data_IF_932033721903
#
_entry.id   IF_932033721903
#
_cell.length_a   1.000
_cell.length_b   1.000
_cell.length_c   1.000
_cell.angle_alpha   90.00
_cell.angle_beta   90.00
_cell.angle_gamma   90.00
#
_symmetry.space_group_name_H-M   'P 1'
#
loop_
_entity.id
_entity.type
_entity.pdbx_description
1 polymer ?
#
# COMPACT_ATOMS: atom_id res chain seq x y z
N UNK A 1 0.13 -11.89 14.55
CA UNK A 1 0.24 -10.79 14.61
C UNK A 1 1.76 -10.32 14.49
N UNK A 2 2.42 -10.61 15.50
CA UNK A 2 4.10 -10.73 15.47
C UNK A 2 4.93 -11.77 15.01
N UNK A 3 4.09 -12.51 14.56
CA UNK A 3 4.69 -13.91 13.55
C UNK A 3 4.73 -13.28 12.57
N UNK A 4 3.83 -13.08 11.40
CA UNK A 4 3.95 -12.67 10.75
C UNK A 4 4.86 -11.22 10.35
N UNK A 5 5.21 -10.72 11.44
CA UNK A 5 6.23 -9.30 11.17
C UNK A 5 7.38 -10.18 11.57
N UNK A 6 7.85 -11.07 12.53
CA UNK A 6 9.17 -11.65 12.53
C UNK A 6 9.90 -12.46 11.26
N UNK A 7 8.19 -12.96 10.29
CA UNK A 7 8.55 -13.58 9.20
C UNK A 7 9.17 -12.64 8.26
N UNK A 8 8.70 -11.02 8.22
CA UNK A 8 9.01 -9.87 7.55
C UNK A 8 10.12 -9.23 7.16
N UNK A 9 10.53 -9.77 8.87
CA UNK A 9 12.38 -8.85 9.13
C UNK A 9 13.05 -9.75 8.97
N UNK A 10 12.52 -11.05 9.19
CA UNK A 10 13.70 -12.36 8.61
C UNK A 10 13.81 -12.52 7.11
N UNK A 11 12.76 -12.83 6.18
CA UNK A 11 13.00 -13.32 5.39
C UNK A 11 12.73 -12.60 4.07
N UNK A 12 12.51 -11.38 4.21
CA UNK A 12 12.38 -9.99 3.55
C UNK A 12 13.22 -9.18 3.89
N UNK A 13 13.76 -9.03 4.69
CA UNK A 13 15.03 -7.53 4.84
C UNK A 13 16.45 -8.70 4.98
N UNK A 14 16.60 -9.08 6.56
CA UNK A 14 17.88 -9.62 7.57
C UNK A 14 18.55 -10.42 6.20
N UNK A 15 17.99 -11.47 5.67
CA UNK A 15 18.25 -12.75 4.75
C UNK A 15 18.85 -12.06 3.41
N UNK A 16 18.55 -11.15 3.05
CA UNK A 16 18.88 -10.68 1.89
C UNK A 16 20.25 -9.68 2.08
N UNK A 17 20.58 -9.68 3.22
CA UNK A 17 22.40 -8.63 3.59
C UNK A 17 23.42 -9.73 4.14
N UNK A 18 24.84 -9.10 3.81
CA UNK A 18 25.45 -10.37 4.34
C UNK A 18 25.47 -9.98 6.01
N UNK A 19 25.55 -10.97 6.77
CA UNK A 19 25.10 -10.81 8.56
C UNK A 19 26.55 -11.41 9.03
N UNK A 20 27.54 -10.94 8.70
CA UNK A 20 29.09 -11.36 9.08
C UNK A 20 29.37 -11.16 10.62
N UNK A 21 28.54 -10.51 11.22
CA UNK A 21 29.22 -9.02 12.51
C UNK A 21 27.70 -9.18 13.03
N UNK A 22 27.42 -9.27 14.32
CA UNK A 22 27.01 -8.94 15.23
C UNK A 22 26.31 -6.83 14.89
N UNK A 23 27.08 -6.63 14.80
CA UNK A 23 26.55 -4.82 14.75
C UNK A 23 26.03 -4.46 13.23
N UNK A 24 26.18 -5.44 12.31
CA UNK A 24 25.54 -5.46 10.83
C UNK A 24 23.84 -6.24 11.38
N UNK A 25 23.90 -6.71 11.84
CA UNK A 25 22.83 -7.94 12.25
C UNK A 25 21.75 -6.07 12.96
N UNK A 26 22.14 -5.89 13.81
CA UNK A 26 21.70 -4.92 15.37
C UNK A 26 21.53 -3.36 13.57
N UNK A 27 22.30 -2.93 13.21
CA UNK A 27 21.64 -1.50 12.26
C UNK A 27 20.83 -1.84 11.54
N UNK A 28 20.81 -3.47 10.53
CA UNK A 28 19.87 -3.69 9.95
C UNK A 28 18.63 -3.65 10.62
N UNK A 29 18.59 -4.54 11.82
CA UNK A 29 17.08 -4.71 12.48
C UNK A 29 16.67 -3.52 13.26
N UNK A 30 17.52 -2.34 13.71
CA UNK A 30 17.18 -0.71 14.13
C UNK A 30 16.47 -0.42 12.66
N UNK A 31 17.20 -0.34 11.63
CA UNK A 31 16.58 0.70 10.45
C UNK A 31 15.11 -0.36 10.05
N UNK A 32 15.02 -1.77 10.18
CA UNK A 32 14.13 -2.26 9.64
C UNK A 32 12.68 -1.09 10.60
N UNK A 33 13.01 -1.57 11.85
CA UNK A 33 12.00 -1.07 12.93
C UNK A 33 11.23 0.03 12.95
N UNK A 34 12.74 1.33 12.89
CA UNK A 34 12.07 2.57 12.01
C UNK A 34 11.58 2.73 11.33
N UNK A 35 12.22 2.50 10.10
CA UNK A 35 11.23 1.65 9.07
C UNK A 35 9.59 1.51 8.94
N UNK A 36 9.43 -0.01 9.29
CA UNK A 36 8.07 0.08 9.41
C UNK A 36 6.90 0.50 10.18
N UNK A 37 7.88 0.98 11.57
CA UNK A 37 7.04 2.00 12.58
C UNK A 37 6.43 3.47 12.06
N UNK A 38 7.81 4.03 11.42
CA UNK A 38 7.21 5.58 11.30
C UNK A 38 6.90 5.73 10.00
N UNK A 39 7.42 4.95 9.25
CA UNK A 39 7.38 5.69 7.69
C UNK A 39 6.90 4.65 6.72
N UNK A 40 6.74 3.07 7.04
CA UNK A 40 5.52 2.52 5.99
C UNK A 40 3.96 2.42 6.36
N UNK A 41 2.97 2.70 5.63
CA UNK A 41 1.61 2.61 6.04
C UNK A 41 1.36 1.06 5.57
N UNK A 42 0.08 0.82 6.40
CA UNK A 42 0.08 -0.34 6.48
C UNK A 42 -1.88 -0.63 5.79
N UNK A 43 -2.11 -1.25 5.06
CA UNK A 43 -3.41 -1.48 4.49
C UNK A 43 -4.46 -1.86 6.01
N UNK A 44 -3.87 -2.66 7.15
CA UNK A 44 -4.69 -3.33 7.70
C UNK A 44 -4.64 -1.78 8.60
N UNK A 45 -4.29 -0.96 8.83
CA UNK A 45 -4.60 0.30 9.52
C UNK A 45 -5.18 1.61 8.72
N UNK A 46 -5.53 1.16 7.79
CA UNK A 46 -6.33 1.57 6.85
C UNK A 46 -5.16 3.45 6.00
N UNK A 47 -3.62 2.71 6.04
CA UNK A 47 -3.36 3.79 5.02
C UNK A 47 -2.01 4.26 6.70
N UNK A 48 -2.36 4.23 7.44
CA UNK A 48 -1.27 4.97 8.61
C UNK A 48 -0.61 4.13 8.77
N UNK A 49 0.78 4.71 9.50
CA UNK A 49 1.83 3.69 10.34
C UNK A 49 1.50 3.04 11.19
N UNK A 50 2.27 2.19 12.11
CA UNK A 50 2.20 1.48 13.36
C UNK A 50 2.30 2.73 14.04
N UNK A 51 3.17 3.85 14.55
CA UNK A 51 3.45 4.78 15.22
C UNK A 51 1.86 5.70 15.05
N UNK A 52 1.89 6.22 13.90
CA UNK A 52 0.28 6.92 13.71
C UNK A 52 -0.87 6.25 15.16
N UNK A 53 -1.06 5.07 14.24
CA UNK A 53 -1.83 4.17 15.15
C UNK A 53 -2.01 4.62 16.42
N UNK A 54 -0.61 4.22 16.59
CA UNK A 54 -0.49 3.85 18.31
C UNK A 54 -0.38 4.93 19.06
N UNK A 55 0.07 5.81 17.94
CA UNK A 55 -0.01 7.36 18.80
C UNK A 55 -1.20 8.19 18.91
N UNK A 56 -2.64 7.94 17.78
CA UNK A 56 -3.32 8.47 17.52
C UNK A 56 -3.30 9.76 16.60
N UNK A 57 -2.18 9.84 16.15
CA UNK A 57 -1.94 10.77 15.11
C UNK A 57 -2.25 10.61 14.02
N UNK A 58 -2.56 11.65 12.62
CA UNK A 58 -3.44 11.37 11.64
C UNK A 58 -4.17 10.74 11.52
N UNK A 59 -5.20 10.46 12.33
CA UNK A 59 -6.66 9.59 12.48
C UNK A 59 -7.42 10.55 10.87
N UNK A 60 -6.87 11.82 10.45
CA UNK A 60 -7.81 11.81 9.74
C UNK A 60 -7.37 11.12 8.02
N UNK A 61 -6.46 10.60 8.01
CA UNK A 61 -5.95 9.82 6.87
C UNK A 61 -6.63 8.97 6.53
N UNK A 62 -7.23 7.90 7.31
CA UNK A 62 -8.09 6.87 6.80
C UNK A 62 -9.49 7.78 5.71
N UNK A 63 -10.00 8.51 6.48
CA UNK A 63 -11.12 9.24 5.88
C UNK A 63 -10.70 10.11 4.71
N UNK A 64 -9.57 10.66 4.54
CA UNK A 64 -9.15 11.66 3.72
C UNK A 64 -9.01 10.38 2.20
N UNK A 65 -8.17 9.23 2.32
CA UNK A 65 -8.10 8.14 1.36
C UNK A 65 -9.23 7.67 1.04
N UNK A 66 -10.30 7.48 1.93
CA UNK A 66 -11.41 7.34 1.64
C UNK A 66 -12.26 7.81 0.42
N UNK A 67 -12.49 9.08 0.49
CA UNK A 67 -13.00 10.12 -0.26
C UNK A 67 -12.24 10.15 -1.55
N UNK A 68 -11.16 10.28 -1.41
CA UNK A 68 -10.02 10.27 -2.72
C UNK A 68 -10.20 8.98 -3.55
N UNK A 69 -10.45 7.93 -3.07
CA UNK A 69 -10.89 6.40 -3.52
C UNK A 69 -11.96 6.51 -4.19
N UNK A 70 -13.03 6.94 -3.52
CA UNK A 70 -14.72 7.21 -4.02
C UNK A 70 -14.12 8.09 -5.03
N UNK A 71 -13.69 9.29 -5.51
CA UNK A 71 -13.15 10.12 -6.37
C UNK A 71 -12.90 9.99 -7.82
N UNK A 72 -11.57 8.93 -7.09
CA UNK A 72 -11.01 8.48 -8.62
C UNK A 72 -11.33 7.05 -8.96
N UNK A 73 -12.34 6.50 -8.29
CA UNK A 73 -13.66 5.45 -8.93
C UNK A 73 -14.42 6.28 -9.68
N UNK A 74 -15.50 7.23 -9.71
CA UNK A 74 -16.34 8.17 -10.14
C UNK A 74 -15.37 8.38 -11.69
N UNK A 75 -14.58 9.07 -11.35
CA UNK A 75 -13.32 9.27 -12.68
C UNK A 75 -13.35 8.90 -13.26
N UNK A 76 -12.58 7.20 -12.82
CA UNK A 76 -12.84 6.27 -14.01
C UNK A 76 -13.88 5.62 -14.58
N UNK A 77 -14.92 5.49 -14.17
CA UNK A 77 -16.46 5.19 -14.82
C UNK A 77 -16.76 6.33 -15.88
N UNK A 78 -16.70 7.43 -15.48
CA UNK A 78 -16.84 8.24 -16.14
C UNK A 78 -16.36 8.22 -17.63
N UNK A 79 -14.92 8.50 -17.49
CA UNK A 79 -13.87 7.89 -18.43
C UNK A 79 -14.00 6.61 -19.40
N UNK A 80 -14.03 5.90 -18.43
CA UNK A 80 -14.52 4.45 -18.99
C UNK A 80 -16.12 4.43 -19.82
N UNK A 81 -16.89 5.64 -19.41
CA UNK A 81 -18.00 5.47 -20.07
C UNK A 81 -18.12 6.71 -21.60
N UNK A 82 -17.18 7.24 -21.17
CA UNK A 82 -17.10 7.86 -22.55
C UNK A 82 -16.06 7.76 -23.48
N UNK A 83 -15.39 6.96 -23.39
CA UNK A 83 -14.70 5.78 -24.35
C UNK A 83 -15.94 5.08 -25.00
N UNK A 84 -16.01 5.49 -26.24
CA UNK A 84 -16.49 4.67 -27.39
C UNK A 84 -15.29 3.55 -28.02
N UNK A 85 -16.03 2.48 -28.05
CA UNK A 85 -15.14 1.23 -28.58
C UNK A 85 -15.51 1.11 -30.27
N UNK A 86 -15.00 2.11 -31.16
CA UNK A 86 -14.90 1.93 -32.50
C UNK A 86 -15.03 0.39 -33.52
N UNK A 87 -14.42 -0.54 -32.43
CA UNK A 87 -14.29 -1.63 -33.58
C UNK A 87 -16.03 -2.20 -32.62
N UNK A 88 -16.56 -2.22 -31.49
CA UNK A 88 -17.73 -2.50 -31.34
C UNK A 88 -18.82 -1.57 -31.57
N UNK A 89 -18.88 -0.29 -32.25
CA UNK A 89 -19.71 0.39 -32.93
C UNK A 89 -19.71 -0.07 -34.44
N UNK A 90 -18.85 -0.56 -34.92
CA UNK A 90 -19.07 -1.42 -36.37
C UNK A 90 -19.88 -2.15 -36.26
N UNK A 91 -19.83 -3.41 -35.23
CA UNK A 91 -20.57 -4.84 -34.97
C UNK A 91 -21.70 -4.53 -34.54
N UNK A 92 -22.43 -3.60 -33.85
CA UNK A 92 -23.61 -2.85 -33.97
C UNK A 92 -24.28 -2.10 -35.19
N UNK A 93 -23.76 -1.46 -35.71
CA UNK A 93 -23.82 -0.75 -37.09
C UNK A 93 -24.10 -2.12 -38.16
N UNK A 94 -23.62 -3.58 -38.51
CA UNK A 94 -23.73 -4.39 -39.36
C UNK A 94 -24.49 -4.82 -38.71
N UNK A 95 -25.59 -5.44 -37.83
CA UNK A 95 -26.63 -6.13 -37.84
C UNK A 95 -27.61 -5.40 -37.28
N UNK A 96 -27.90 -4.44 -38.60
CA UNK A 96 -29.34 -4.09 -38.33
C UNK A 96 -30.18 -3.83 -40.04
#
# INVERSE_FOLDING_TARGET
MIESWWRVLKHQWLYLNPLDSLKTVEKLAAFYVEQHNSHLPHSAFQGQTPDEMYSGTRNHIPQQLQVQRHAARQSRLEANRALSCRKCEKLVSSGS
#
